data_IF_681684285937
#
_entry.id   IF_681684285937
#
_cell.length_a   1.000
_cell.length_b   1.000
_cell.length_c   1.000
_cell.angle_alpha   90.00
_cell.angle_beta   90.00
_cell.angle_gamma   90.00
#
_symmetry.space_group_name_H-M   'P 1'
#
loop_
_entity.id
_entity.type
_entity.pdbx_description
1 polymer ?
#
# COMPACT_ATOMS: atom_id res chain seq x y z
N UNK A 1 38.03 25.27 12.70
CA UNK A 1 38.01 23.77 13.25
C UNK A 1 36.63 24.14 12.00
N UNK A 2 36.69 23.10 11.23
CA UNK A 2 35.96 22.79 10.15
C UNK A 2 35.27 21.59 10.51
N UNK A 3 33.88 22.01 11.10
CA UNK A 3 32.77 20.78 11.30
C UNK A 3 33.29 20.21 9.84
N UNK A 4 33.54 18.51 10.23
CA UNK A 4 33.42 17.73 9.17
C UNK A 4 31.69 17.17 9.31
N UNK A 5 31.21 17.67 8.20
CA UNK A 5 30.12 17.44 7.37
C UNK A 5 29.37 16.14 7.19
N UNK A 6 28.93 15.04 7.81
CA UNK A 6 28.93 13.57 8.15
C UNK A 6 28.25 13.21 6.84
N UNK A 7 28.45 12.81 5.57
CA UNK A 7 27.80 12.32 4.57
C UNK A 7 26.91 11.39 4.88
N UNK A 8 25.40 12.09 4.32
CA UNK A 8 24.16 11.17 4.93
C UNK A 8 24.63 9.78 4.22
N UNK A 9 24.27 8.59 5.23
CA UNK A 9 24.42 7.26 4.55
C UNK A 9 24.07 7.01 3.12
N UNK A 10 24.77 6.68 2.48
CA UNK A 10 24.14 6.29 1.00
C UNK A 10 22.87 5.29 1.29
N UNK A 11 21.80 5.51 0.50
CA UNK A 11 20.51 4.31 0.75
C UNK A 11 20.81 3.19 0.12
N UNK A 12 19.94 2.55 0.48
CA UNK A 12 20.87 0.51 0.11
C UNK A 12 20.64 -0.17 -1.17
N UNK A 13 21.17 -0.94 -1.55
CA UNK A 13 21.05 -0.99 -3.06
C UNK A 13 19.50 -2.06 -3.03
N UNK A 14 19.29 -2.43 -2.58
CA UNK A 14 18.32 -3.41 -2.45
C UNK A 14 16.90 -3.38 -1.32
N UNK A 15 16.25 -3.55 -1.69
CA UNK A 15 14.77 -3.67 0.02
C UNK A 15 15.31 -4.95 0.26
N UNK A 16 15.34 -5.17 1.47
CA UNK A 16 15.66 -6.04 2.87
C UNK A 16 14.24 -6.92 2.95
N UNK A 17 12.94 -5.84 3.09
CA UNK A 17 11.68 -6.10 3.14
C UNK A 17 11.31 -7.05 2.46
N UNK A 18 9.88 -8.40 2.50
CA UNK A 18 9.71 -9.21 1.85
C UNK A 18 7.96 -9.26 2.28
N UNK A 19 7.42 -8.08 1.53
CA UNK A 19 5.88 -7.99 1.90
C UNK A 19 5.43 -9.60 0.79
N UNK A 20 4.33 -9.75 1.67
CA UNK A 20 3.49 -10.99 1.43
C UNK A 20 2.89 -10.72 -0.59
N UNK A 21 2.77 -11.66 -1.66
CA UNK A 21 2.77 -11.68 -2.20
C UNK A 21 1.05 -11.73 -2.63
N UNK A 22 0.61 -10.50 -3.31
CA UNK A 22 -1.13 -10.66 -3.59
C UNK A 22 -1.56 -11.89 -3.70
N UNK A 23 -3.07 -12.66 -3.56
CA UNK A 23 -3.45 -13.33 -3.95
C UNK A 23 -3.52 -13.56 -5.51
N UNK A 24 -3.28 -14.55 -6.12
CA UNK A 24 -3.42 -15.13 -7.86
C UNK A 24 -5.03 -14.92 -8.14
N UNK A 25 -5.29 -14.55 -9.16
CA UNK A 25 -6.26 -14.67 -10.33
C UNK A 25 -6.96 -15.85 -10.40
N UNK A 26 -8.51 -15.65 -10.43
CA UNK A 26 -8.61 -17.20 -11.18
C UNK A 26 -7.83 -18.02 -11.96
N UNK A 27 -7.70 -16.70 -12.83
CA UNK A 27 -7.06 -17.58 -14.71
C UNK A 27 -5.31 -17.96 -13.92
N UNK A 28 -4.49 -17.53 -12.85
CA UNK A 28 -3.52 -18.41 -12.58
C UNK A 28 -3.59 -19.15 -11.72
N UNK A 29 -4.57 -19.47 -10.93
CA UNK A 29 -4.74 -20.57 -10.15
C UNK A 29 -5.26 -22.09 -10.82
N UNK A 30 -6.28 -21.39 -12.10
CA UNK A 30 -6.58 -22.27 -12.78
C UNK A 30 -5.68 -22.71 -13.67
N UNK A 31 -4.37 -21.96 -14.30
CA UNK A 31 -3.39 -22.17 -14.96
C UNK A 31 -2.32 -22.96 -14.29
N UNK A 32 -2.26 -22.48 -13.25
CA UNK A 32 -1.27 -23.59 -12.01
C UNK A 32 -1.42 -24.94 -12.00
N UNK A 33 -2.83 -24.99 -11.94
CA UNK A 33 -3.68 -26.58 -12.09
C UNK A 33 -2.78 -27.25 -12.96
N UNK A 34 -3.67 -26.39 -14.46
CA UNK A 34 -3.21 -27.31 -15.42
C UNK A 34 -1.59 -27.38 -16.25
N UNK A 35 -0.93 -26.67 -15.04
CA UNK A 35 0.62 -26.94 -15.55
C UNK A 35 1.19 -28.18 -14.63
N UNK A 36 0.36 -27.95 -13.14
CA UNK A 36 0.97 -29.21 -12.74
C UNK A 36 0.42 -30.69 -12.71
N UNK A 37 -1.07 -30.59 -13.39
CA UNK A 37 -1.67 -31.97 -14.03
C UNK A 37 -1.01 -32.36 -15.53
N UNK A 38 -0.29 -31.10 -16.18
CA UNK A 38 0.93 -31.36 -17.26
C UNK A 38 1.98 -32.25 -17.09
N UNK A 39 2.88 -31.63 -15.80
CA UNK A 39 3.94 -32.20 -14.91
C UNK A 39 3.72 -33.45 -14.97
N UNK A 40 2.53 -33.64 -13.66
CA UNK A 40 2.57 -35.14 -13.34
C UNK A 40 2.20 -35.61 -14.52
N UNK A 41 1.60 -35.88 -15.68
CA UNK A 41 1.48 -36.28 -17.07
C UNK A 41 2.74 -36.57 -17.18
N UNK A 42 3.39 -36.02 -18.01
CA UNK A 42 4.77 -36.36 -18.43
C UNK A 42 5.39 -36.75 -17.29
N UNK A 43 5.81 -36.47 -15.91
CA UNK A 43 6.57 -37.62 -14.76
C UNK A 43 5.96 -38.80 -15.25
N UNK A 44 5.04 -39.29 -15.18
CA UNK A 44 4.24 -40.52 -15.34
C UNK A 44 4.68 -41.42 -16.96
N UNK A 45 4.95 -40.62 -17.55
CA UNK A 45 5.47 -40.71 -18.90
C UNK A 45 6.91 -40.82 -18.53
N UNK A 46 7.68 -40.37 -17.72
CA UNK A 46 9.14 -40.29 -17.94
C UNK A 46 9.58 -41.63 -17.88
N UNK A 47 10.14 -42.32 -18.66
CA UNK A 47 11.37 -43.25 -18.23
C UNK A 47 12.18 -43.31 -17.74
N UNK A 48 12.95 -43.96 -16.57
CA UNK A 48 14.41 -43.99 -16.14
C UNK A 48 15.65 -44.20 -16.96
N UNK A 49 16.58 -43.47 -17.04
CA UNK A 49 18.17 -44.19 -17.93
C UNK A 49 18.53 -45.15 -17.35
N UNK A 50 19.54 -45.84 -17.73
CA UNK A 50 19.93 -47.21 -17.27
C UNK A 50 20.95 -46.68 -15.76
N UNK A 51 21.26 -45.23 -15.41
CA UNK A 51 21.84 -45.12 -14.30
C UNK A 51 20.76 -44.42 -13.29
N UNK A 52 19.31 -44.69 -13.40
CA UNK A 52 18.52 -44.48 -12.57
C UNK A 52 17.80 -42.84 -12.65
N UNK A 53 18.63 -41.90 -13.53
CA UNK A 53 18.19 -40.98 -13.68
C UNK A 53 16.83 -40.29 -14.44
N UNK A 54 15.57 -40.04 -13.58
CA UNK A 54 14.99 -39.74 -14.66
C UNK A 54 14.81 -39.08 -15.55
N UNK A 55 13.98 -39.16 -16.59
CA UNK A 55 14.05 -38.42 -18.00
C UNK A 55 12.88 -37.61 -17.96
N UNK A 56 13.30 -36.34 -17.65
CA UNK A 56 12.43 -35.18 -17.77
C UNK A 56 11.69 -35.31 -19.25
N UNK A 57 10.03 -35.60 -20.00
CA UNK A 57 10.12 -34.62 -20.77
C UNK A 57 10.09 -33.67 -20.43
N UNK A 58 10.31 -32.78 -21.86
CA UNK A 58 10.63 -31.40 -22.09
C UNK A 58 8.74 -30.81 -22.49
N UNK A 59 8.40 -30.58 -22.10
CA UNK A 59 7.40 -29.61 -21.48
C UNK A 59 6.75 -28.84 -22.31
N UNK A 60 6.46 -28.41 -23.19
CA UNK A 60 5.80 -27.35 -23.63
C UNK A 60 5.21 -26.34 -23.21
N UNK A 61 5.36 -25.46 -22.53
CA UNK A 61 4.71 -24.30 -21.21
C UNK A 61 3.90 -23.24 -22.45
N UNK A 62 4.28 -23.06 -23.58
CA UNK A 62 3.63 -22.18 -23.92
C UNK A 62 2.45 -22.53 -24.75
N UNK A 63 2.49 -23.74 -25.82
CA UNK A 63 1.46 -24.51 -25.47
C UNK A 63 0.53 -25.03 -24.49
N UNK A 64 0.69 -25.17 -23.63
CA UNK A 64 -0.28 -25.40 -22.42
C UNK A 64 -0.67 -24.26 -21.45
N UNK A 65 -0.14 -23.10 -21.59
CA UNK A 65 -1.14 -21.94 -21.68
C UNK A 65 -2.15 -21.46 -22.76
N UNK A 66 -1.60 -22.00 -23.74
CA UNK A 66 -2.87 -21.89 -25.03
C UNK A 66 -4.15 -22.52 -25.07
N UNK A 67 -3.56 -23.99 -24.37
CA UNK A 67 -4.42 -24.83 -24.13
C UNK A 67 -5.52 -24.36 -22.54
N UNK A 68 -5.00 -24.39 -21.91
CA UNK A 68 -6.06 -23.72 -20.52
C UNK A 68 -6.28 -22.60 -21.00
N UNK A 69 -6.14 -21.73 -21.59
CA UNK A 69 -7.00 -20.26 -21.93
C UNK A 69 -8.14 -20.69 -22.73
N UNK A 70 -8.27 -21.72 -23.58
CA UNK A 70 -9.47 -22.04 -24.30
C UNK A 70 -10.22 -22.76 -22.96
N UNK A 71 -9.43 -23.83 -22.11
CA UNK A 71 -10.18 -24.11 -21.15
C UNK A 71 -10.89 -23.58 -20.22
N UNK A 72 -10.16 -22.56 -19.98
CA UNK A 72 -10.89 -21.55 -18.76
C UNK A 72 -12.15 -20.58 -18.92
N UNK A 73 -11.94 -20.46 -20.82
CA UNK A 73 -12.96 -19.75 -21.01
C UNK A 73 -13.91 -20.63 -21.16
N UNK A 74 -13.87 -22.07 -21.44
CA UNK A 74 -15.05 -23.14 -21.67
C UNK A 74 -15.52 -23.70 -20.07
N UNK A 75 -15.16 -22.58 -19.15
CA UNK A 75 -15.37 -23.71 -17.65
C UNK A 75 -16.94 -23.42 -17.37
N UNK A 76 -17.36 -24.76 -16.88
CA UNK A 76 -18.39 -24.82 -16.20
C UNK A 76 -18.44 -23.75 -14.83
N UNK A 77 -19.87 -23.67 -14.84
CA UNK A 77 -20.09 -21.92 -13.86
C UNK A 77 -19.78 -22.93 -12.28
N UNK A 78 -19.69 -24.53 -12.02
CA UNK A 78 -19.24 -25.13 -10.69
C UNK A 78 -17.47 -25.06 -10.63
N UNK A 79 -16.87 -25.29 -11.88
CA UNK A 79 -15.60 -24.62 -11.74
C UNK A 79 -15.14 -23.53 -11.75
N UNK A 80 -15.97 -22.34 -12.54
CA UNK A 80 -15.59 -21.17 -11.88
C UNK A 80 -15.73 -20.45 -10.46
N UNK A 81 -17.35 -20.98 -10.16
CA UNK A 81 -17.16 -20.97 -8.87
C UNK A 81 -16.14 -21.41 -7.73
N UNK A 82 -15.47 -22.88 -7.72
CA UNK A 82 -14.83 -23.37 -7.26
C UNK A 82 -12.97 -21.86 -7.29
N UNK A 83 -13.11 -21.78 -8.42
CA UNK A 83 -11.61 -20.62 -8.57
C UNK A 83 -11.93 -19.17 -7.69
N UNK A 84 -13.25 -18.70 -8.13
CA UNK A 84 -13.53 -17.80 -7.19
C UNK A 84 -13.40 -17.57 -5.81
N UNK A 85 -13.77 -18.83 -5.14
CA UNK A 85 -13.96 -19.20 -3.58
C UNK A 85 -12.35 -18.82 -3.35
N UNK A 86 -11.39 -20.20 -4.31
CA UNK A 86 -9.66 -19.69 -4.33
C UNK A 86 -8.95 -18.38 -3.69
N UNK A 87 -9.86 -17.97 -4.97
CA UNK A 87 -9.44 -16.26 -4.95
C UNK A 87 -9.54 -15.85 -3.33
N UNK A 88 -10.68 -15.96 -3.28
CA UNK A 88 -11.25 -15.32 -1.90
C UNK A 88 -11.10 -15.74 -0.77
N UNK A 89 -10.77 -17.00 -1.00
CA UNK A 89 -10.26 -17.37 0.31
C UNK A 89 -8.23 -16.96 0.38
N UNK A 90 -7.80 -16.79 -0.81
CA UNK A 90 -6.11 -16.64 -0.86
C UNK A 90 -6.13 -14.66 -0.31
N UNK A 91 -7.12 -13.98 -0.84
CA UNK A 91 -7.22 -12.66 -0.47
C UNK A 91 -7.13 -12.44 1.14
N UNK A 92 -7.88 -12.96 2.07
CA UNK A 92 -8.58 -13.17 2.99
C UNK A 92 -6.75 -13.77 3.98
N UNK A 93 -6.03 -14.60 3.33
CA UNK A 93 -5.18 -14.95 3.60
C UNK A 93 -4.21 -14.40 3.22
N UNK A 94 -3.67 -13.07 2.42
CA UNK A 94 -3.13 -12.21 1.85
C UNK A 94 -3.18 -11.11 3.05
N UNK A 95 -4.82 -11.00 3.44
CA UNK A 95 -4.57 -9.74 4.49
C UNK A 95 -4.33 -9.85 5.51
N UNK A 96 -4.43 -11.03 6.22
CA UNK A 96 -3.70 -11.42 7.61
C UNK A 96 -2.37 -11.60 7.08
N UNK A 97 -1.72 -12.34 6.25
CA UNK A 97 -0.46 -11.84 5.90
C UNK A 97 0.55 -10.88 6.01
N UNK A 98 -0.36 -10.00 5.41
CA UNK A 98 -0.03 -8.24 5.20
C UNK A 98 0.00 -7.87 6.40
N UNK A 99 -1.00 -7.76 7.67
CA UNK A 99 -1.28 -7.41 8.79
C UNK A 99 0.00 -8.15 9.84
N UNK A 100 0.34 -9.63 9.65
CA UNK A 100 1.14 -9.83 10.10
C UNK A 100 2.40 -9.21 10.47
N UNK A 101 3.14 -9.20 8.63
CA UNK A 101 4.23 -8.58 8.10
C UNK A 101 4.05 -7.23 8.57
N UNK A 102 3.01 -6.48 8.39
CA UNK A 102 2.74 -4.79 8.67
C UNK A 102 3.21 -4.97 10.58
N UNK A 103 3.25 -5.78 10.75
CA UNK A 103 3.38 -5.79 13.00
C UNK A 103 4.76 -6.30 13.06
N UNK A 104 5.71 -7.10 12.37
CA UNK A 104 6.67 -7.03 12.79
C UNK A 104 7.50 -5.67 12.06
N UNK A 105 7.23 -4.74 11.28
CA UNK A 105 8.04 -3.51 10.35
C UNK A 105 8.07 -2.53 11.74
N UNK A 106 9.31 -2.37 12.17
CA UNK A 106 10.27 -1.63 12.33
C UNK A 106 10.25 -0.38 12.24
N UNK A 107 9.99 1.18 12.93
CA UNK A 107 10.16 2.22 12.37
C UNK A 107 11.40 2.44 11.90
N UNK A 108 12.42 1.91 12.17
CA UNK A 108 13.78 1.86 11.38
C UNK A 108 13.70 1.47 9.62
N UNK A 109 13.18 0.19 9.76
CA UNK A 109 12.62 -0.67 8.56
C UNK A 109 12.20 -0.17 7.77
N UNK A 110 10.89 1.04 8.05
CA UNK A 110 10.13 1.76 7.27
C UNK A 110 10.99 2.96 6.72
N UNK A 111 11.62 3.42 7.25
CA UNK A 111 12.76 4.74 7.16
C UNK A 111 13.35 4.11 5.95
N UNK A 112 14.30 2.91 6.22
CA UNK A 112 15.11 2.38 5.36
C UNK A 112 14.93 2.07 3.95
N UNK A 113 13.67 1.74 4.00
CA UNK A 113 12.86 0.92 2.64
C UNK A 113 12.31 2.10 2.24
N UNK A 114 11.97 3.19 2.58
CA UNK A 114 11.49 4.62 2.49
C UNK A 114 12.06 5.28 1.71
N UNK A 115 13.56 5.60 2.40
CA UNK A 115 14.67 6.11 1.45
C UNK A 115 15.17 5.05 0.13
N UNK A 116 14.92 4.40 0.38
CA UNK A 116 15.40 2.99 -0.95
C UNK A 116 13.57 3.55 -2.16
N UNK A 117 13.20 3.85 -1.62
CA UNK A 117 11.54 3.68 -2.66
C UNK A 117 11.69 5.16 -3.30
N UNK A 118 12.26 5.95 -2.32
CA UNK A 118 12.59 7.32 -2.85
C UNK A 118 13.45 7.22 -3.88
N UNK A 119 14.85 7.14 -3.67
CA UNK A 119 15.55 6.63 -4.64
C UNK A 119 15.40 6.20 -6.00
N UNK A 120 14.66 5.00 -5.59
CA UNK A 120 14.13 4.21 -6.84
C UNK A 120 13.32 4.78 -7.57
N UNK A 121 12.64 5.99 -7.25
CA UNK A 121 11.40 6.75 -7.73
C UNK A 121 12.54 8.15 -8.69
N UNK A 122 13.35 8.64 -7.94
CA UNK A 122 14.48 9.19 -8.72
C UNK A 122 14.85 8.72 -9.92
N UNK A 123 15.39 7.51 -9.65
CA UNK A 123 16.40 6.78 -10.84
C UNK A 123 14.97 6.48 -11.83
N UNK A 124 13.58 6.77 -11.49
CA UNK A 124 12.78 6.32 -12.82
C UNK A 124 12.22 5.08 -12.68
N UNK A 125 12.96 4.11 -11.64
CA UNK A 125 12.86 2.60 -11.81
C UNK A 125 11.43 2.57 -11.13
N UNK A 126 10.84 2.77 -10.27
CA UNK A 126 9.62 2.93 -9.35
C UNK A 126 9.10 3.58 -9.28
N UNK A 127 7.89 3.56 -9.24
CA UNK A 127 6.46 4.19 -9.00
C UNK A 127 6.24 3.79 -7.44
N UNK A 128 6.23 2.70 -6.64
CA UNK A 128 6.14 2.41 -5.52
C UNK A 128 6.59 3.60 -4.62
N UNK A 129 5.20 4.18 -3.85
CA UNK A 129 4.78 4.94 -2.47
C UNK A 129 5.82 4.41 -1.47
N UNK A 130 5.82 5.19 -0.62
CA UNK A 130 6.14 5.05 0.56
C UNK A 130 5.92 4.30 1.59
N UNK A 131 6.04 3.07 2.21
CA UNK A 131 5.43 2.63 3.46
C UNK A 131 4.75 3.60 4.74
N UNK A 132 3.39 3.08 5.45
CA UNK A 132 3.02 3.70 6.10
C UNK A 132 3.88 3.20 7.65
N UNK A 133 3.83 4.01 8.46
CA UNK A 133 3.69 3.33 10.05
C UNK A 133 1.88 3.25 10.57
N UNK A 134 1.72 2.39 11.06
CA UNK A 134 0.24 2.89 11.49
C UNK A 134 0.93 3.36 13.00
N UNK A 135 2.12 2.97 13.94
CA UNK A 135 1.81 3.16 15.22
C UNK A 135 2.67 4.21 15.48
N UNK A 136 3.32 4.93 14.18
CA UNK A 136 3.54 6.88 14.21
C UNK A 136 2.22 7.66 14.33
N UNK A 137 2.49 8.85 15.43
CA UNK A 137 1.30 9.41 15.38
C UNK A 137 0.93 10.66 13.91
N UNK A 138 -0.41 10.73 13.92
CA UNK A 138 -0.57 11.39 12.64
C UNK A 138 -0.49 13.01 12.86
N UNK A 139 0.12 13.42 11.80
CA UNK A 139 -0.02 15.03 12.42
C UNK A 139 -1.17 15.70 12.22
N UNK A 140 -1.34 17.07 12.93
CA UNK A 140 -2.76 17.36 12.99
C UNK A 140 -3.06 17.99 12.43
N UNK A 141 -4.12 18.70 12.05
CA UNK A 141 -5.04 19.53 10.96
C UNK A 141 -3.99 21.21 11.16
N UNK A 142 -3.69 21.57 10.38
CA UNK A 142 -3.50 23.14 10.64
C UNK A 142 -4.83 23.62 10.93
N UNK A 143 -4.71 25.21 11.73
CA UNK A 143 -5.90 26.30 11.52
C UNK A 143 -6.79 25.89 10.50
N UNK A 144 -6.48 25.91 9.08
CA UNK A 144 -7.17 26.12 7.60
C UNK A 144 -8.41 25.08 8.31
N UNK A 145 -7.57 23.79 8.07
CA UNK A 145 -7.57 22.53 7.75
C UNK A 145 -8.73 22.36 9.19
N UNK A 146 -8.99 22.74 10.68
CA UNK A 146 -9.76 22.80 11.46
C UNK A 146 -11.16 23.66 10.87
N UNK A 147 -10.88 24.54 10.17
CA UNK A 147 -11.84 26.05 9.85
C UNK A 147 -12.66 24.87 8.77
N UNK A 148 -12.03 24.52 7.86
CA UNK A 148 -12.68 23.32 6.77
C UNK A 148 -13.57 22.48 7.39
N UNK A 149 -13.03 21.96 8.63
CA UNK A 149 -13.77 20.87 8.43
C UNK A 149 -14.78 21.28 9.52
N UNK A 150 -14.90 22.36 10.11
CA UNK A 150 -15.97 22.64 11.23
C UNK A 150 -16.86 23.55 10.45
N UNK A 151 -16.52 24.27 8.94
CA UNK A 151 -17.69 23.88 7.53
C UNK A 151 -18.28 23.30 7.20
N UNK A 152 -17.38 21.78 7.53
CA UNK A 152 -18.32 20.58 6.99
C UNK A 152 -19.27 20.19 7.86
N UNK A 153 -18.80 20.51 9.49
CA UNK A 153 -19.68 19.80 10.75
C UNK A 153 -20.89 20.75 11.07
N UNK A 154 -20.95 21.77 10.86
CA UNK A 154 -21.65 23.41 11.01
C UNK A 154 -22.40 23.39 9.65
N UNK A 155 -23.87 23.11 9.88
CA UNK A 155 -24.54 23.96 8.58
C UNK A 155 -24.66 25.32 8.16
N UNK A 156 -24.89 25.81 9.20
CA UNK A 156 -24.82 27.33 9.30
C UNK A 156 -23.57 28.00 8.33
N UNK A 157 -22.29 27.43 9.06
CA UNK A 157 -21.13 27.88 8.26
C UNK A 157 -21.34 26.58 6.87
N UNK A 158 -21.72 25.97 6.92
CA UNK A 158 -21.91 25.51 5.34
C UNK A 158 -22.21 25.74 4.17
N UNK A 159 -23.72 26.29 5.28
CA UNK A 159 -24.98 27.09 3.87
C UNK A 159 -24.48 28.47 3.83
N UNK A 160 -23.22 29.15 4.66
CA UNK A 160 -22.75 30.32 4.57
C UNK A 160 -21.73 30.75 4.02
N UNK A 161 -20.83 29.29 3.64
CA UNK A 161 -19.41 29.26 2.81
C UNK A 161 -19.83 28.81 1.65
N UNK A 162 -20.39 27.44 1.60
CA UNK A 162 -20.78 27.24 -0.16
C UNK A 162 -21.84 27.27 -0.56
N UNK A 163 -22.98 27.60 0.52
CA UNK A 163 -24.51 27.41 -0.25
C UNK A 163 -24.82 25.83 -0.83
N UNK A 164 -25.22 25.74 -1.71
CA UNK A 164 -25.33 24.67 -2.64
C UNK A 164 -24.75 24.06 -3.32
N UNK A 165 -23.50 24.48 -3.55
CA UNK A 165 -22.24 24.44 -4.37
C UNK A 165 -21.41 23.19 -3.93
N UNK A 166 -21.79 22.37 -4.54
CA UNK A 166 -21.11 20.77 -4.67
C UNK A 166 -20.09 20.56 -5.16
N UNK A 167 -19.44 20.85 -6.05
CA UNK A 167 -18.05 20.69 -6.63
C UNK A 167 -16.88 21.19 -5.72
N UNK A 168 -16.47 20.28 -5.08
CA UNK A 168 -14.85 20.32 -4.08
C UNK A 168 -14.13 21.40 -4.57
N UNK A 169 -13.70 21.43 -5.45
CA UNK A 169 -12.98 22.63 -6.21
C UNK A 169 -13.66 23.90 -6.03
N UNK A 170 -14.57 24.53 -6.02
CA UNK A 170 -14.81 25.49 -6.06
C UNK A 170 -15.57 25.62 -4.40
N UNK A 171 -15.60 24.79 -3.51
CA UNK A 171 -16.20 24.87 -1.84
C UNK A 171 -14.10 25.26 -1.78
N UNK A 172 -13.45 24.92 -2.26
CA UNK A 172 -12.12 25.04 -1.40
C UNK A 172 -12.07 26.33 -2.03
N UNK A 173 -12.18 27.00 -3.21
CA UNK A 173 -11.64 28.48 -3.09
C UNK A 173 -12.81 29.34 -2.87
N UNK A 174 -14.22 28.87 -2.26
CA UNK A 174 -15.12 30.07 -1.32
C UNK A 174 -14.16 29.78 0.31
N UNK A 175 -14.15 28.64 0.83
CA UNK A 175 -13.47 28.35 2.39
C UNK A 175 -11.88 29.10 2.43
N UNK A 176 -11.22 29.41 1.29
CA UNK A 176 -10.34 29.85 1.33
C UNK A 176 -10.20 31.67 1.44
N UNK A 177 -11.83 32.08 0.50
CA UNK A 177 -11.54 33.26 0.37
C UNK A 177 -12.28 33.74 1.66
N UNK A 178 -13.25 32.80 2.29
CA UNK A 178 -14.19 33.10 3.45
C UNK A 178 -12.64 33.19 4.77
N UNK A 179 -11.85 32.34 4.61
CA UNK A 179 -10.83 32.12 5.95
C UNK A 179 -10.32 33.42 5.64
N UNK A 180 -9.89 34.26 4.21
CA UNK A 180 -8.99 35.22 4.25
C UNK A 180 -9.64 36.56 5.13
N UNK A 181 -11.22 36.33 4.70
CA UNK A 181 -11.72 37.54 5.16
C UNK A 181 -12.22 37.58 6.73
N UNK A 182 -11.74 36.38 7.42
CA UNK A 182 -12.32 36.70 8.86
C UNK A 182 -11.01 37.56 9.20
N UNK A 183 -12.10 37.58 10.54
CA UNK A 183 -10.73 38.59 11.49
C UNK A 183 -9.63 38.02 12.53
N UNK A 184 -9.08 38.19 12.82
CA UNK A 184 -7.79 37.33 13.78
C UNK A 184 -8.69 36.95 15.15
N UNK A 185 -9.76 37.80 15.13
CA UNK A 185 -10.76 37.20 16.69
C UNK A 185 -11.52 35.83 16.24
N UNK A 186 -11.91 35.75 14.95
CA UNK A 186 -12.67 35.08 14.45
C UNK A 186 -11.71 33.33 14.24
N UNK A 187 -10.33 33.84 13.90
CA UNK A 187 -9.18 32.63 13.39
C UNK A 187 -8.77 32.55 14.41
N UNK A 188 -8.57 33.28 15.65
CA UNK A 188 -8.09 32.69 17.22
C UNK A 188 -8.21 30.99 18.01
N UNK A 189 -9.77 30.74 17.95
CA UNK A 189 -10.05 29.43 18.06
C UNK A 189 -9.29 28.42 17.36
N UNK A 190 -9.26 28.55 15.81
CA UNK A 190 -8.75 27.58 15.51
C UNK A 190 -7.08 27.90 15.41
N UNK A 191 -6.50 28.92 15.03
CA UNK A 191 -5.19 29.14 15.44
C UNK A 191 -4.35 28.33 17.09
N UNK A 192 -5.47 28.16 18.05
CA UNK A 192 -5.01 27.98 19.49
C UNK A 192 -5.72 26.37 19.72
N UNK A 193 -6.34 26.06 18.80
CA UNK A 193 -6.63 24.39 18.72
C UNK A 193 -5.68 23.86 17.71
N UNK A 194 -5.24 24.24 16.61
CA UNK A 194 -4.01 23.93 15.64
C UNK A 194 -2.67 23.78 16.72
N UNK A 195 -2.20 24.98 17.22
CA UNK A 195 -1.09 25.01 17.96
C UNK A 195 -1.01 24.00 19.20
N UNK A 196 -1.97 23.69 19.83
CA UNK A 196 -2.43 22.65 20.53
C UNK A 196 -1.94 21.03 20.54
N UNK A 197 -2.76 21.17 19.24
CA UNK A 197 -2.33 19.76 18.30
C UNK A 197 -1.40 19.44 18.23
N UNK A 198 -0.34 20.65 17.51
CA UNK A 198 0.47 20.27 17.07
C UNK A 198 1.49 20.30 18.29
N UNK A 199 1.60 20.76 19.59
CA UNK A 199 1.81 20.54 20.37
C UNK A 199 1.78 19.17 21.45
N UNK A 200 0.55 18.74 21.10
CA UNK A 200 0.81 17.27 21.53
C UNK A 200 1.10 15.84 20.30
N UNK A 201 1.18 16.77 19.12
CA UNK A 201 1.58 15.60 18.05
C UNK A 201 3.54 15.52 18.35
N UNK A 202 3.86 16.46 18.84
CA UNK A 202 5.17 17.30 19.08
C UNK A 202 5.60 15.94 20.27
N UNK A 203 4.96 15.91 21.34
CA UNK A 203 5.00 15.28 22.30
C UNK A 203 4.88 13.47 22.23
N UNK A 204 3.89 13.27 21.07
CA UNK A 204 3.81 11.88 20.93
C UNK A 204 4.54 11.69 19.51
N UNK A 205 4.60 12.28 19.42
CA UNK A 205 6.14 11.62 17.92
C UNK A 205 7.56 11.85 18.64
N UNK A 206 8.00 12.25 19.53
CA UNK A 206 9.30 12.24 20.30
C UNK A 206 9.21 10.83 21.57
N UNK A 207 7.90 10.52 21.95
CA UNK A 207 7.41 9.27 22.88
C UNK A 207 7.36 8.20 21.58
N UNK A 208 7.02 8.02 20.74
CA UNK A 208 7.38 7.39 19.42
C UNK A 208 8.92 7.11 19.16
N UNK A 209 9.27 8.50 18.82
CA UNK A 209 10.84 8.24 18.13
C UNK A 209 11.75 7.61 19.44
N UNK A 210 11.58 7.81 20.82
CA UNK A 210 12.40 7.58 21.68
C UNK A 210 12.09 5.79 21.72
N UNK A 211 10.79 5.30 21.81
CA UNK A 211 10.61 3.77 21.96
C UNK A 211 10.96 3.27 20.52
N UNK A 212 10.82 3.76 19.49
CA UNK A 212 11.16 3.19 18.10
C UNK A 212 12.76 3.12 18.49
N UNK A 213 13.21 3.94 19.12
CA UNK A 213 15.48 4.28 19.67
C UNK A 213 15.74 3.16 20.56
N UNK A 214 14.89 2.50 21.47
CA UNK A 214 14.89 2.20 22.63
C UNK A 214 14.90 0.40 22.28
#
# INVERSE_FOLDING_TARGET
KKEETKAAPKPPSKSHLKPPRQAPSAWQLFFADELNKAKAAAAAEAGSTPGGTPIHPKLNVAQIAKDAGVAYASLSEDRKAYYARKVEEGKVQYQKDLAAWQATLTPEDIKTENAFRAQQRKDGKSRKGNLKDPNAPKKPLSAYFLFLKGIRENDDLRKSVWADEAETTRQSVLAAERWRGLSDDEKRPYLQQAEKDKQEYEALRKIYEDDAAA
#
